data_IF_339380058910
#
_entry.id   IF_339380058910
#
_cell.length_a   1.000
_cell.length_b   1.000
_cell.length_c   1.000
_cell.angle_alpha   90.00
_cell.angle_beta   90.00
_cell.angle_gamma   90.00
#
_symmetry.space_group_name_H-M   'P 1'
#
loop_
_entity.id
_entity.type
_entity.pdbx_description
1 polymer ?
#
# COMPACT_ATOMS: atom_id res chain seq x y z
N UNK A 1 -35.29 66.27 -32.89
CA UNK A 1 -33.97 65.82 -31.85
C UNK A 1 -33.81 64.99 -32.69
N UNK A 2 -32.16 65.39 -32.81
CA UNK A 2 -30.92 65.09 -32.49
C UNK A 2 -29.87 63.52 -32.32
N UNK A 3 -28.75 63.36 -32.88
CA UNK A 3 -28.10 63.88 -33.22
C UNK A 3 -27.20 62.86 -34.07
N UNK A 4 -27.21 62.48 -35.33
CA UNK A 4 -26.31 61.76 -35.81
C UNK A 4 -25.03 62.51 -36.06
N UNK A 5 -24.19 62.40 -35.33
CA UNK A 5 -22.61 62.73 -35.58
C UNK A 5 -22.24 63.09 -36.66
N UNK A 6 -21.40 63.85 -37.50
CA UNK A 6 -20.61 64.25 -38.11
C UNK A 6 -19.36 63.52 -38.57
N UNK A 7 -18.46 63.03 -39.31
CA UNK A 7 -17.48 62.97 -39.83
C UNK A 7 -16.63 61.31 -39.46
N UNK A 8 -15.77 61.52 -40.18
CA UNK A 8 -14.91 61.40 -41.90
C UNK A 8 -14.68 60.36 -42.83
N UNK A 9 -14.26 60.59 -44.16
CA UNK A 9 -14.90 60.11 -45.30
C UNK A 9 -14.67 58.86 -46.03
N UNK A 10 -15.80 58.37 -46.23
CA UNK A 10 -15.34 56.85 -47.32
C UNK A 10 -14.63 57.04 -48.53
N UNK A 11 -15.11 58.19 -48.67
CA UNK A 11 -14.32 58.79 -50.35
C UNK A 11 -12.83 59.06 -50.25
N UNK A 12 -12.31 59.35 -48.81
CA UNK A 12 -11.03 60.13 -49.09
C UNK A 12 -10.01 58.43 -49.00
N UNK A 13 -10.62 57.51 -47.89
CA UNK A 13 -10.12 56.18 -47.66
C UNK A 13 -10.28 55.45 -48.95
N UNK A 14 -11.23 55.80 -49.83
CA UNK A 14 -11.25 54.73 -51.44
C UNK A 14 -9.64 55.28 -52.07
N UNK A 15 -9.36 56.38 -52.53
CA UNK A 15 -8.11 57.21 -53.13
C UNK A 15 -6.62 57.01 -52.08
N UNK A 16 -7.02 56.85 -50.65
CA UNK A 16 -5.71 56.69 -50.52
C UNK A 16 -5.67 55.33 -50.32
N UNK A 17 -6.04 54.60 -50.40
CA UNK A 17 -6.39 52.79 -50.34
C UNK A 17 -5.41 52.87 -51.82
N UNK A 18 -6.44 53.46 -52.62
CA UNK A 18 -5.42 53.10 -53.60
C UNK A 18 -4.62 53.78 -54.07
N UNK A 19 -3.91 54.53 -53.66
CA UNK A 19 -2.33 54.66 -53.44
C UNK A 19 -1.64 54.08 -52.58
N UNK A 20 -1.82 53.91 -51.08
CA UNK A 20 -1.45 53.00 -50.49
C UNK A 20 -1.36 51.95 -50.81
N UNK A 21 -1.88 50.84 -51.70
CA UNK A 21 -2.20 49.56 -52.97
C UNK A 21 -1.10 49.82 -53.84
N UNK A 22 -0.59 51.11 -54.55
CA UNK A 22 -0.33 51.05 -55.97
C UNK A 22 1.38 51.03 -55.26
N UNK A 23 1.20 51.97 -54.21
CA UNK A 23 2.85 52.25 -53.39
C UNK A 23 3.47 51.22 -52.33
N UNK A 24 2.32 50.73 -51.89
CA UNK A 24 2.67 49.39 -50.94
C UNK A 24 2.79 47.67 -51.56
N UNK A 25 2.09 47.82 -52.72
CA UNK A 25 1.93 46.45 -53.45
C UNK A 25 3.65 46.62 -53.83
N UNK A 26 4.13 47.55 -54.95
CA UNK A 26 5.17 47.01 -55.80
C UNK A 26 6.64 47.49 -54.52
N UNK A 27 6.34 47.94 -53.21
CA UNK A 27 7.31 47.62 -52.14
C UNK A 27 7.03 46.43 -51.39
N UNK A 28 5.97 45.79 -51.56
CA UNK A 28 5.86 44.40 -50.80
C UNK A 28 6.25 43.47 -51.47
N UNK A 29 6.52 43.17 -52.97
CA UNK A 29 6.45 42.70 -54.07
C UNK A 29 8.09 42.28 -54.03
N UNK A 30 8.62 43.86 -54.03
CA UNK A 30 10.15 43.99 -53.67
C UNK A 30 10.98 43.29 -52.61
N UNK A 31 10.00 43.28 -51.68
CA UNK A 31 10.25 42.51 -50.10
C UNK A 31 10.46 41.14 -50.64
N UNK A 32 9.33 40.65 -50.86
CA UNK A 32 8.96 38.97 -51.31
C UNK A 32 10.17 38.53 -52.26
N UNK A 33 10.30 39.24 -53.39
CA UNK A 33 11.53 39.40 -54.15
C UNK A 33 12.93 38.94 -53.34
N UNK A 34 13.20 39.95 -52.61
CA UNK A 34 14.59 40.29 -51.72
C UNK A 34 14.33 38.90 -50.50
N UNK A 35 13.07 38.62 -50.10
CA UNK A 35 13.39 37.87 -49.12
C UNK A 35 13.40 36.18 -49.96
N UNK A 36 12.78 36.42 -51.20
CA UNK A 36 12.76 34.59 -51.75
C UNK A 36 14.01 34.80 -52.24
N UNK A 37 14.82 35.77 -53.00
CA UNK A 37 16.19 35.67 -53.40
C UNK A 37 17.78 35.56 -52.28
N UNK A 38 17.31 35.77 -51.20
CA UNK A 38 18.02 35.97 -50.25
C UNK A 38 17.73 33.95 -49.80
N UNK A 39 16.34 33.34 -49.89
CA UNK A 39 16.22 32.13 -49.02
C UNK A 39 16.82 31.29 -50.00
N UNK A 40 16.88 31.28 -50.91
CA UNK A 40 17.14 30.75 -52.30
C UNK A 40 18.80 31.01 -51.75
N UNK A 41 19.63 31.88 -52.30
CA UNK A 41 20.84 32.26 -51.89
C UNK A 41 21.24 31.43 -50.70
N UNK A 42 20.49 31.28 -49.76
CA UNK A 42 20.94 31.04 -48.17
C UNK A 42 20.85 29.27 -48.83
N UNK A 43 20.06 28.82 -49.60
CA UNK A 43 19.77 27.35 -49.94
C UNK A 43 20.75 26.74 -50.97
N UNK A 44 21.03 28.09 -51.56
CA UNK A 44 22.19 27.35 -52.82
C UNK A 44 23.57 27.17 -52.45
N UNK A 45 23.86 28.78 -51.54
CA UNK A 45 25.30 28.90 -51.92
C UNK A 45 25.30 28.84 -50.02
N UNK A 46 25.00 29.63 -48.99
CA UNK A 46 25.38 29.30 -47.86
C UNK A 46 25.08 28.28 -47.08
N UNK A 47 24.20 27.47 -47.36
CA UNK A 47 24.47 26.00 -46.80
C UNK A 47 25.06 25.05 -47.19
N UNK A 48 25.56 24.98 -48.15
CA UNK A 48 26.41 24.13 -48.85
C UNK A 48 27.43 24.28 -48.26
N UNK A 49 27.92 26.18 -48.57
CA UNK A 49 29.58 26.47 -48.39
C UNK A 49 29.50 25.99 -46.78
N UNK A 50 28.60 26.82 -46.17
CA UNK A 50 28.43 26.52 -44.67
C UNK A 50 28.83 24.68 -43.86
N UNK A 51 27.82 23.89 -44.38
CA UNK A 51 28.72 22.21 -44.42
C UNK A 51 29.64 21.94 -44.96
N UNK A 52 30.75 22.41 -45.90
CA UNK A 52 31.20 22.54 -46.42
C UNK A 52 32.83 23.06 -45.32
N UNK A 53 32.43 24.19 -44.87
CA UNK A 53 33.30 24.99 -44.04
C UNK A 53 33.32 24.05 -42.46
N UNK A 54 32.19 23.58 -42.26
CA UNK A 54 31.77 22.80 -40.96
C UNK A 54 32.44 21.19 -41.46
N UNK A 55 32.42 20.33 -42.29
CA UNK A 55 33.22 19.09 -42.84
C UNK A 55 34.82 19.76 -42.56
N UNK A 56 34.89 20.64 -43.45
CA UNK A 56 36.65 21.38 -43.23
C UNK A 56 36.83 21.20 -41.81
N UNK A 57 36.83 22.33 -41.17
CA UNK A 57 36.68 22.41 -39.73
C UNK A 57 36.60 21.29 -39.27
N UNK A 58 35.93 20.34 -38.84
CA UNK A 58 35.76 19.21 -38.47
C UNK A 58 36.51 17.99 -38.96
N UNK A 59 36.99 18.07 -40.25
CA UNK A 59 37.74 16.73 -40.63
C UNK A 59 39.51 17.52 -40.21
N UNK A 60 39.97 18.24 -40.69
CA UNK A 60 40.78 18.85 -40.58
C UNK A 60 41.37 19.10 -39.19
N UNK A 61 40.52 20.03 -38.36
CA UNK A 61 40.99 20.20 -37.00
C UNK A 61 40.68 19.78 -35.66
N UNK A 62 39.10 18.97 -36.09
CA UNK A 62 38.41 18.62 -34.68
C UNK A 62 38.98 16.91 -34.73
N UNK A 63 39.05 16.36 -35.49
CA UNK A 63 39.33 15.12 -36.14
C UNK A 63 40.90 14.89 -35.48
N UNK A 64 41.85 15.70 -35.70
CA UNK A 64 43.22 15.41 -35.59
C UNK A 64 43.49 15.69 -33.97
N UNK A 65 42.35 16.93 -33.40
CA UNK A 65 42.66 17.34 -32.07
C UNK A 65 41.83 16.23 -31.19
N UNK A 66 40.81 15.79 -31.98
CA UNK A 66 40.19 14.19 -30.61
C UNK A 66 40.88 13.38 -31.02
N UNK A 67 41.86 12.90 -31.79
CA UNK A 67 43.05 12.21 -32.08
C UNK A 67 43.94 11.86 -31.12
N UNK A 68 44.75 13.14 -31.39
CA UNK A 68 45.71 13.89 -30.07
C UNK A 68 45.25 13.30 -28.44
N UNK A 69 43.80 14.43 -28.42
CA UNK A 69 43.02 14.06 -27.00
C UNK A 69 43.40 12.70 -27.12
N UNK A 70 43.05 11.71 -27.76
CA UNK A 70 42.70 10.51 -27.32
C UNK A 70 43.83 9.63 -27.24
N UNK A 71 44.81 9.77 -28.24
CA UNK A 71 46.36 9.56 -28.13
C UNK A 71 47.30 9.93 -27.18
N UNK A 72 46.99 10.67 -26.55
CA UNK A 72 48.32 11.50 -25.84
C UNK A 72 47.52 12.05 -24.61
N UNK A 73 47.03 12.85 -24.47
CA UNK A 73 46.02 13.30 -23.60
C UNK A 73 45.63 12.31 -22.03
N UNK A 74 44.88 11.13 -22.83
CA UNK A 74 43.85 10.27 -21.99
C UNK A 74 45.05 9.34 -21.21
N UNK A 75 46.13 9.09 -22.29
CA UNK A 75 47.07 7.88 -21.69
C UNK A 75 47.52 8.68 -20.46
N UNK A 76 48.38 9.65 -20.97
CA UNK A 76 49.04 10.83 -20.15
C UNK A 76 48.03 11.33 -18.75
N UNK A 77 46.81 11.90 -19.17
CA UNK A 77 45.73 11.29 -17.78
C UNK A 77 46.03 10.32 -16.79
N UNK A 78 45.94 9.44 -17.55
CA UNK A 78 45.38 8.12 -16.68
C UNK A 78 46.78 7.77 -15.74
N UNK A 79 48.25 7.74 -17.05
CA UNK A 79 49.30 7.41 -15.99
C UNK A 79 50.00 8.39 -14.81
N UNK A 80 49.56 10.00 -14.84
CA UNK A 80 49.69 10.74 -13.72
C UNK A 80 48.43 10.82 -12.60
N UNK A 81 47.03 10.44 -13.01
CA UNK A 81 46.12 9.64 -11.82
C UNK A 81 46.79 8.81 -11.68
N UNK A 82 47.25 7.61 -12.02
CA UNK A 82 47.44 6.01 -11.42
C UNK A 82 49.07 6.65 -10.78
N UNK A 83 49.86 7.49 -10.94
CA UNK A 83 51.00 7.97 -10.22
C UNK A 83 50.64 9.16 -9.14
N UNK A 84 50.24 9.06 -8.95
CA UNK A 84 49.27 10.20 -7.91
C UNK A 84 48.89 9.48 -6.97
N UNK A 85 48.05 7.97 -7.61
CA UNK A 85 47.39 7.45 -6.83
C UNK A 85 48.26 6.21 -6.07
N UNK A 86 49.21 6.00 -6.35
CA UNK A 86 50.52 5.06 -6.17
C UNK A 86 50.98 5.85 -4.98
N UNK A 87 51.87 7.12 -5.43
CA UNK A 87 52.35 8.06 -4.09
C UNK A 87 51.58 8.20 -3.38
N UNK A 88 50.34 8.82 -3.40
CA UNK A 88 49.77 9.21 -2.05
C UNK A 88 49.04 8.36 -1.40
N UNK A 89 47.96 6.98 -2.45
CA UNK A 89 47.52 6.35 -2.04
C UNK A 89 47.93 5.07 -1.30
N UNK A 90 48.93 4.56 -1.97
CA UNK A 90 49.86 2.97 -1.66
C UNK A 90 50.66 3.41 -0.28
N UNK A 91 51.09 4.03 -0.04
CA UNK A 91 51.83 4.76 1.24
C UNK A 91 50.78 4.48 2.38
N UNK A 92 49.86 5.50 2.35
CA UNK A 92 48.67 5.49 3.26
C UNK A 92 47.90 4.30 3.74
N UNK A 93 47.86 3.44 2.66
CA UNK A 93 47.51 2.23 2.88
C UNK A 93 48.47 1.15 3.51
N UNK A 94 49.48 1.46 3.23
CA UNK A 94 50.59 0.75 3.98
C UNK A 94 50.78 0.81 5.21
N UNK A 95 51.02 2.42 5.88
CA UNK A 95 51.05 2.54 6.73
C UNK A 95 50.07 2.50 7.89
N UNK A 96 48.84 2.31 7.04
CA UNK A 96 47.37 1.89 7.92
C UNK A 96 47.51 0.62 8.36
N UNK A 97 47.87 -0.48 7.45
CA UNK A 97 47.48 -1.74 7.31
C UNK A 97 48.72 -1.96 8.71
N UNK A 98 49.96 -1.83 8.40
CA UNK A 98 51.21 -2.44 8.73
C UNK A 98 51.43 -1.31 10.18
N UNK A 99 50.91 -0.41 10.23
CA UNK A 99 51.57 0.45 11.73
C UNK A 99 49.98 0.80 12.41
N UNK A 100 49.27 0.89 11.78
CA UNK A 100 47.64 1.78 12.34
C UNK A 100 47.25 0.35 13.08
N UNK A 101 47.17 -0.37 12.56
CA UNK A 101 46.27 -1.55 12.19
C UNK A 101 46.80 -2.38 13.87
N UNK A 102 48.62 -2.89 13.53
CA UNK A 102 48.80 -3.61 14.49
C UNK A 102 49.23 -2.86 15.93
N UNK A 103 49.05 -1.23 15.62
CA UNK A 103 49.32 -0.50 16.91
C UNK A 103 47.92 -0.65 17.50
N UNK A 104 46.95 -0.71 17.49
CA UNK A 104 45.50 -0.02 18.05
C UNK A 104 45.32 -2.00 17.99
N UNK A 105 45.70 -2.72 17.76
CA UNK A 105 45.10 -4.13 17.89
C UNK A 105 45.98 -4.77 19.13
N UNK A 106 47.56 -4.88 18.53
CA UNK A 106 48.45 -5.28 20.26
C UNK A 106 48.49 -4.29 20.82
N UNK A 107 48.76 -2.69 20.82
CA UNK A 107 49.33 -1.64 21.70
C UNK A 107 47.93 -1.38 22.71
N UNK A 108 46.21 -2.05 22.48
CA UNK A 108 45.32 -1.08 23.13
C UNK A 108 44.42 -2.26 23.32
N UNK A 109 43.90 -2.89 22.28
CA UNK A 109 43.08 -3.75 22.25
C UNK A 109 43.74 -4.96 22.97
N UNK A 110 44.49 -5.22 22.96
CA UNK A 110 45.27 -7.14 23.56
C UNK A 110 45.12 -6.12 24.83
N UNK A 111 46.25 -5.76 25.85
CA UNK A 111 46.19 -5.19 27.05
C UNK A 111 44.70 -4.64 27.63
N UNK A 112 43.72 -3.42 27.02
CA UNK A 112 42.45 -3.45 27.34
C UNK A 112 41.46 -4.99 27.44
N UNK A 113 41.82 -5.52 26.79
CA UNK A 113 40.91 -7.06 26.43
C UNK A 113 41.43 -7.92 28.03
N UNK A 114 42.94 -7.93 28.35
CA UNK A 114 43.00 -8.69 29.44
C UNK A 114 42.82 -8.14 30.59
N UNK A 115 42.97 -6.94 30.62
CA UNK A 115 42.68 -5.82 31.74
C UNK A 115 41.10 -5.97 32.13
N UNK A 116 40.30 -6.16 31.15
CA UNK A 116 39.28 -6.43 31.33
C UNK A 116 38.97 -7.74 31.86
N UNK A 117 39.23 -8.89 31.17
CA UNK A 117 39.27 -10.21 31.85
C UNK A 117 39.67 -10.18 33.44
N UNK A 118 40.83 -9.76 33.40
CA UNK A 118 41.66 -10.28 34.83
C UNK A 118 41.41 -9.00 35.95
N UNK A 119 40.73 -7.84 35.80
CA UNK A 119 40.03 -7.12 36.69
C UNK A 119 38.79 -7.31 36.77
N UNK A 120 37.90 -6.95 35.56
CA UNK A 120 36.75 -6.41 35.34
C UNK A 120 35.94 -7.92 35.74
N UNK A 121 36.14 -8.99 35.07
CA UNK A 121 35.29 -10.10 35.64
C UNK A 121 35.19 -10.42 36.55
N UNK A 122 36.49 -10.39 37.38
CA UNK A 122 36.52 -11.00 38.84
C UNK A 122 35.50 -10.09 39.13
N UNK A 123 35.82 -8.58 39.28
CA UNK A 123 35.14 -7.89 40.04
C UNK A 123 33.55 -7.75 39.79
N UNK A 124 33.35 -8.06 38.12
CA UNK A 124 31.72 -8.20 38.29
C UNK A 124 31.06 -9.93 38.89
N UNK A 125 31.61 -11.02 38.73
CA UNK A 125 31.53 -12.02 39.57
C UNK A 125 31.32 -11.96 41.07
N UNK A 126 32.26 -10.91 41.82
CA UNK A 126 32.11 -10.96 42.82
C UNK A 126 31.46 -9.97 43.20
N UNK A 127 30.84 -8.91 42.78
CA UNK A 127 29.89 -8.26 43.12
C UNK A 127 28.09 -8.76 43.15
N UNK A 128 28.37 -9.18 41.46
CA UNK A 128 27.18 -10.11 41.38
C UNK A 128 26.76 -11.62 42.65
N UNK A 129 27.61 -11.95 43.39
CA UNK A 129 27.91 -13.09 44.11
C UNK A 129 27.24 -12.44 45.39
N UNK A 130 27.92 -10.87 45.99
CA UNK A 130 27.12 -10.44 47.33
C UNK A 130 26.00 -10.08 46.90
N UNK A 131 25.50 -9.29 45.95
CA UNK A 131 23.91 -9.07 45.48
C UNK A 131 23.29 -10.05 45.71
N UNK A 132 23.65 -11.41 45.10
CA UNK A 132 22.78 -12.29 44.94
C UNK A 132 22.87 -12.80 46.39
N UNK A 133 23.70 -12.94 46.94
CA UNK A 133 23.86 -13.81 48.35
C UNK A 133 22.99 -12.95 49.22
N UNK A 134 23.22 -11.42 49.49
CA UNK A 134 23.19 -10.34 50.79
C UNK A 134 21.84 -10.00 50.37
N UNK A 135 21.01 -9.67 48.63
CA UNK A 135 19.91 -9.26 48.65
C UNK A 135 18.92 -10.48 48.12
N UNK A 136 19.54 -10.95 46.98
CA UNK A 136 18.51 -12.01 46.54
C UNK A 136 17.97 -13.31 47.25
N UNK A 137 18.67 -13.98 47.71
CA UNK A 137 18.47 -15.19 48.40
C UNK A 137 17.61 -14.31 49.85
N UNK A 138 17.90 -13.43 50.69
CA UNK A 138 16.99 -13.05 51.51
C UNK A 138 15.46 -12.09 50.81
N UNK A 139 15.78 -11.80 49.94
CA UNK A 139 14.58 -11.09 49.23
C UNK A 139 13.43 -12.46 49.00
N UNK A 140 14.42 -13.35 48.17
CA UNK A 140 13.30 -14.66 47.80
C UNK A 140 12.77 -15.67 48.96
N UNK A 141 13.74 -15.79 49.93
CA UNK A 141 13.57 -16.50 51.35
C UNK A 141 11.73 -15.45 51.98
N UNK A 142 12.27 -14.08 52.24
CA UNK A 142 11.48 -13.57 52.59
C UNK A 142 9.98 -13.93 52.03
N UNK A 143 9.79 -13.00 50.61
CA UNK A 143 8.54 -13.05 49.56
C UNK A 143 7.60 -14.94 49.74
N UNK A 144 9.04 -16.12 49.98
CA UNK A 144 8.30 -17.27 49.64
C UNK A 144 7.74 -18.01 51.13
N UNK A 145 8.66 -17.59 52.25
CA UNK A 145 8.08 -17.98 53.42
C UNK A 145 7.16 -16.92 54.26
N UNK A 146 7.39 -15.42 53.97
CA UNK A 146 6.19 -14.60 54.43
C UNK A 146 5.54 -14.20 53.77
N UNK A 147 5.45 -13.78 52.19
CA UNK A 147 4.45 -13.07 51.29
C UNK A 147 3.45 -13.89 50.79
N UNK A 148 4.13 -15.31 50.34
CA UNK A 148 2.89 -16.21 49.66
C UNK A 148 2.61 -17.06 50.75
N UNK A 149 2.81 -17.07 52.15
CA UNK A 149 1.72 -17.51 52.98
C UNK A 149 1.02 -16.68 53.83
N UNK A 150 1.46 -15.35 53.65
CA UNK A 150 0.31 -14.99 54.60
C UNK A 150 -0.80 -14.03 53.26
N UNK A 151 -0.59 -14.24 51.88
CA UNK A 151 -1.33 -13.88 50.84
C UNK A 151 -2.17 -15.24 50.66
N UNK A 152 -1.78 -16.54 51.03
CA UNK A 152 -2.34 -17.61 50.85
C UNK A 152 -3.46 -18.04 51.82
N UNK A 153 -2.77 -17.97 53.07
CA UNK A 153 -3.66 -18.03 54.08
C UNK A 153 -4.70 -16.87 54.76
N UNK A 154 -4.08 -15.32 54.38
CA UNK A 154 -4.82 -14.52 54.54
C UNK A 154 -5.97 -14.00 53.41
N UNK A 155 -5.88 -14.31 52.52
CA UNK A 155 -6.87 -13.50 51.33
C UNK A 155 -7.21 -14.89 50.52
N UNK A 156 -6.51 -16.18 49.93
CA UNK A 156 -7.01 -17.46 49.01
C UNK A 156 -7.92 -18.10 49.95
N UNK A 157 -7.43 -18.52 51.21
CA UNK A 157 -8.83 -19.11 52.01
C UNK A 157 -9.52 -18.43 52.42
N UNK A 158 -10.03 -17.26 52.93
CA UNK A 158 -10.76 -16.69 53.00
C UNK A 158 -11.79 -16.13 51.86
N UNK A 159 -11.48 -16.03 50.76
CA UNK A 159 -11.87 -15.71 49.53
C UNK A 159 -12.44 -16.98 49.08
N UNK A 160 -11.72 -18.09 49.52
CA UNK A 160 -12.26 -19.44 48.66
C UNK A 160 -13.61 -19.90 49.97
N UNK A 161 -13.42 -19.85 51.00
CA UNK A 161 -14.60 -20.52 52.11
C UNK A 161 -15.59 -19.52 51.72
N UNK A 162 -15.52 -18.12 51.40
CA UNK A 162 -16.48 -17.15 51.09
C UNK A 162 -17.40 -17.69 49.81
N UNK A 163 -16.47 -18.15 48.64
CA UNK A 163 -16.65 -18.58 47.57
C UNK A 163 -17.72 -19.91 47.82
N UNK A 164 -17.14 -20.91 48.75
CA UNK A 164 -18.08 -22.20 48.94
C UNK A 164 -18.91 -21.89 49.54
N UNK A 165 -18.85 -20.90 50.53
CA UNK A 165 -19.97 -21.16 51.66
C UNK A 165 -21.33 -19.47 50.89
N UNK A 166 -21.09 -18.48 50.42
CA UNK A 166 -21.91 -17.75 49.83
C UNK A 166 -22.26 -17.65 48.28
N UNK A 167 -21.48 -18.11 47.60
CA UNK A 167 -21.79 -17.50 45.92
C UNK A 167 -21.98 -18.77 45.77
N UNK A 168 -21.60 -20.09 46.09
CA UNK A 168 -22.35 -21.47 45.38
C UNK A 168 -23.41 -21.79 45.61
N UNK A 169 -23.56 -21.42 47.00
CA UNK A 169 -25.53 -21.51 47.37
C UNK A 169 -26.27 -20.58 46.61
N UNK A 170 -25.68 -18.92 46.61
CA UNK A 170 -26.66 -18.07 45.41
C UNK A 170 -26.73 -18.56 44.30
N UNK A 171 -25.92 -18.63 43.53
CA UNK A 171 -25.56 -19.14 42.12
C UNK A 171 -26.63 -20.75 41.94
N UNK A 172 -26.77 -20.91 42.57
CA UNK A 172 -28.08 -22.15 42.46
C UNK A 172 -28.72 -22.00 42.69
N UNK A 173 -29.50 -21.13 44.19
CA UNK A 173 -30.49 -20.57 44.07
C UNK A 173 -31.08 -19.65 42.82
N UNK A 174 -30.16 -18.89 42.50
CA UNK A 174 -30.62 -18.01 41.02
C UNK A 174 -30.10 -18.83 39.96
N UNK A 175 -29.99 -19.97 39.94
CA UNK A 175 -29.96 -21.09 38.63
C UNK A 175 -31.33 -21.45 38.81
N UNK A 176 -31.62 -22.05 39.69
CA UNK A 176 -33.04 -22.96 40.17
C UNK A 176 -33.93 -22.22 39.66
N UNK A 177 -33.96 -20.79 40.39
CA UNK A 177 -34.80 -19.74 40.25
C UNK A 177 -35.04 -19.54 38.51
N UNK A 178 -33.68 -19.32 37.91
CA UNK A 178 -33.99 -19.19 36.33
C UNK A 178 -34.46 -20.14 35.76
N UNK A 179 -34.37 -21.31 36.40
CA UNK A 179 -34.76 -22.65 35.77
C UNK A 179 -36.04 -23.10 35.99
N UNK A 180 -37.03 -22.23 36.99
CA UNK A 180 -38.62 -22.26 37.27
C UNK A 180 -38.59 -21.34 36.15
N UNK A 181 -38.58 -20.25 36.18
CA UNK A 181 -38.95 -19.08 34.86
C UNK A 181 -38.76 -19.60 33.77
N UNK A 182 -37.82 -20.19 33.25
CA UNK A 182 -37.22 -21.18 31.49
C UNK A 182 -38.59 -21.98 31.77
N UNK A 183 -39.14 -22.68 32.34
CA UNK A 183 -39.84 -24.05 32.35
C UNK A 183 -41.00 -23.37 32.41
N UNK A 184 -41.79 -22.37 32.89
CA UNK A 184 -42.97 -21.90 32.91
C UNK A 184 -43.00 -20.96 31.38
N UNK A 185 -41.62 -20.20 31.18
CA UNK A 185 -41.60 -19.86 29.47
C UNK A 185 -42.12 -20.43 28.42
N UNK A 186 -41.78 -22.05 28.84
CA UNK A 186 -41.32 -23.20 27.89
C UNK A 186 -43.03 -23.60 27.94
N UNK A 187 -43.76 -23.95 28.99
CA UNK A 187 -45.21 -24.01 28.81
C UNK A 187 -45.75 -23.05 28.41
N UNK A 188 -45.41 -21.75 28.27
CA UNK A 188 -46.78 -20.68 27.73
C UNK A 188 -45.86 -20.62 26.14
N UNK A 189 -45.15 -20.97 26.20
CA UNK A 189 -44.72 -21.03 24.26
C UNK A 189 -45.45 -22.37 23.95
N UNK A 190 -45.12 -23.43 24.60
CA UNK A 190 -46.07 -24.16 24.14
C UNK A 190 -47.57 -24.42 24.14
N UNK A 191 -48.08 -23.76 25.20
CA UNK A 191 -49.40 -23.36 24.69
C UNK A 191 -49.77 -22.50 23.86
N UNK A 192 -48.64 -21.47 23.36
CA UNK A 192 -49.24 -20.36 22.68
C UNK A 192 -48.83 -21.40 20.95
N UNK A 193 -47.95 -21.96 20.91
CA UNK A 193 -47.20 -22.75 19.82
C UNK A 193 -48.56 -23.58 19.36
N UNK A 194 -49.14 -24.11 20.17
CA UNK A 194 -50.25 -25.21 19.68
C UNK A 194 -51.96 -23.94 19.56
N UNK A 195 -52.00 -23.29 19.98
CA UNK A 195 -52.49 -22.24 19.63
C UNK A 195 -52.90 -21.96 18.45
N UNK A 196 -51.51 -21.47 18.26
CA UNK A 196 -51.35 -20.92 16.90
C UNK A 196 -51.43 -21.69 15.64
N UNK A 197 -50.56 -23.32 15.94
CA UNK A 197 -50.78 -24.19 15.24
C UNK A 197 -52.27 -24.62 15.02
N UNK A 198 -53.31 -24.65 15.97
CA UNK A 198 -54.54 -24.71 15.86
C UNK A 198 -55.38 -23.64 14.75
N UNK A 199 -54.93 -22.14 15.20
CA UNK A 199 -55.52 -21.39 14.19
C UNK A 199 -54.85 -21.63 12.86
N UNK A 200 -54.00 -21.49 12.56
CA UNK A 200 -53.26 -21.73 11.31
C UNK A 200 -54.38 -22.90 10.38
N UNK A 201 -53.89 -24.15 11.36
CA UNK A 201 -54.71 -25.24 10.83
C UNK A 201 -56.15 -25.09 10.55
N UNK A 202 -57.07 -24.06 11.40
CA UNK A 202 -58.51 -23.92 11.32
C UNK A 202 -59.00 -22.98 9.96
N UNK A 203 -58.25 -21.86 10.17
CA UNK A 203 -58.46 -20.31 9.07
C UNK A 203 -57.66 -21.16 7.92
N UNK A 204 -56.42 -21.72 7.56
CA UNK A 204 -56.06 -21.85 6.33
C UNK A 204 -56.07 -23.49 5.82
N UNK A 205 -55.37 -24.14 6.99
CA UNK A 205 -54.94 -25.74 6.54
C UNK A 205 -56.35 -26.53 6.05
N UNK A 206 -57.43 -26.60 6.79
CA UNK A 206 -58.55 -27.18 6.30
C UNK A 206 -59.48 -26.36 5.17
N UNK A 207 -59.47 -25.30 5.26
CA UNK A 207 -60.19 -24.71 4.04
C UNK A 207 -59.37 -25.17 2.83
N UNK A 208 -57.92 -24.99 2.60
CA UNK A 208 -57.08 -25.36 1.63
C UNK A 208 -56.76 -27.17 1.13
N UNK A 209 -57.40 -27.78 2.32
CA UNK A 209 -57.06 -29.29 1.83
C UNK A 209 -58.81 -29.79 1.96
N UNK A 210 -59.52 -28.91 1.64
CA UNK A 210 -61.15 -29.15 0.97
C UNK A 210 -60.90 -28.49 -0.54
N UNK A 211 -60.62 -27.44 -0.66
CA UNK A 211 -60.56 -26.85 -2.28
C UNK A 211 -59.38 -27.86 -2.91
N UNK A 212 -58.20 -28.26 -2.28
CA UNK A 212 -57.55 -28.99 -2.40
C UNK A 212 -58.07 -30.71 -3.37
N UNK A 213 -58.69 -31.10 -2.31
CA UNK A 213 -59.59 -32.54 -2.59
C UNK A 213 -60.32 -32.23 -3.65
N UNK A 214 -61.07 -31.44 -3.51
CA UNK A 214 -62.45 -30.97 -4.54
C UNK A 214 -61.63 -31.02 -5.91
N UNK A 215 -60.32 -30.26 -6.14
CA UNK A 215 -59.63 -29.91 -7.41
C UNK A 215 -59.41 -31.04 -7.62
N UNK A 216 -58.59 -32.24 -6.81
CA UNK A 216 -57.74 -33.34 -7.20
C UNK A 216 -59.90 -34.25 -7.73
N UNK A 217 -60.33 -34.43 -7.05
CA UNK A 217 -61.44 -35.22 -7.39
C UNK A 217 -62.40 -34.68 -8.71
N UNK A 218 -62.57 -33.24 -8.68
CA UNK A 218 -62.59 -33.11 -10.10
C UNK A 218 -61.39 -33.72 -11.26
N UNK A 219 -60.22 -33.01 -11.28
CA UNK A 219 -59.32 -33.22 -12.18
C UNK A 219 -59.22 -34.91 -12.45
N UNK A 220 -59.36 -35.51 -11.50
CA UNK A 220 -59.30 -37.07 -11.91
C UNK A 220 -60.68 -37.83 -12.02
N UNK A 221 -61.68 -36.84 -11.96
CA UNK A 221 -63.52 -37.85 -12.83
C UNK A 221 -63.59 -37.02 -13.91
N UNK A 222 -63.65 -35.64 -14.21
CA UNK A 222 -63.76 -34.76 -14.93
C UNK A 222 -62.48 -35.32 -16.33
N UNK A 223 -61.43 -34.78 -15.69
CA UNK A 223 -60.47 -35.28 -16.59
C UNK A 223 -59.47 -36.64 -17.57
N UNK A 224 -58.76 -36.98 -16.09
CA UNK A 224 -58.04 -38.51 -15.73
C UNK A 224 -59.29 -39.49 -16.21
N UNK A 225 -60.38 -39.72 -15.71
CA UNK A 225 -61.40 -40.79 -16.14
C UNK A 225 -62.31 -40.74 -17.55
N UNK A 226 -62.45 -40.15 -17.91
CA UNK A 226 -63.05 -39.75 -19.03
C UNK A 226 -62.12 -39.94 -20.40
N UNK A 227 -60.58 -39.36 -19.81
CA UNK A 227 -59.67 -39.66 -21.00
C UNK A 227 -59.30 -40.71 -21.41
N UNK A 228 -58.92 -41.47 -19.95
CA UNK A 228 -58.62 -42.85 -20.12
C UNK A 228 -59.32 -44.01 -20.54
N UNK A 229 -60.93 -43.52 -20.64
CA UNK A 229 -62.16 -44.33 -21.06
C UNK A 229 -61.96 -44.33 -22.71
N UNK A 230 -61.64 -43.04 -23.15
CA UNK A 230 -61.74 -42.75 -24.54
C UNK A 230 -60.44 -43.31 -25.00
N UNK A 231 -59.47 -43.31 -24.35
CA UNK A 231 -58.36 -43.89 -24.85
C UNK A 231 -58.46 -45.31 -24.86
N UNK A 232 -59.05 -45.91 -24.08
CA UNK A 232 -59.23 -47.45 -23.68
C UNK A 232 -59.55 -48.14 -25.24
N UNK A 233 -61.08 -47.19 -25.46
CA UNK A 233 -62.02 -47.90 -26.47
C UNK A 233 -61.25 -46.75 -27.77
N UNK A 234 -60.25 -46.08 -28.04
CA UNK A 234 -59.39 -46.29 -28.73
C UNK A 234 -58.31 -47.28 -29.54
N UNK A 235 -57.47 -47.69 -28.36
CA UNK A 235 -56.75 -48.93 -28.13
C UNK A 235 -57.03 -50.09 -28.08
N UNK A 236 -58.05 -50.21 -28.19
CA UNK A 236 -58.32 -51.75 -28.43
C UNK A 236 -60.37 -51.74 -29.05
N UNK A 237 -60.14 -51.96 -30.57
CA UNK A 237 -61.27 -52.09 -31.60
C UNK A 237 -61.27 -53.53 -31.22
N UNK A 238 -62.49 -54.07 -30.83
CA UNK A 238 -63.10 -55.54 -30.31
C UNK A 238 -63.20 -56.07 -31.77
#
# INVERSE_FOLDING_TARGET
MSMEHPTPPALIRVPVRIVVLVAVLPVRVAWDVLTATGRLLDRTLLRPAGRALEWFLERAVVLPARWLYRSVLTPAGRGLAWLLRAVLVWPWVGLWRYVVVPVARYGVAVPAVWLHRRVLSPLGTGCLFLLEKLLLVPLVALFRYVLVPLLRYGIALPVLWLWKRVLVPVAREVRDALGLCWRVAGFVSRAVGRGLKWLAWNLLGRPLVRVWRGLRWCGRNLVARPVARAWASVVRPA
#
